data_IF_676355550384
#
_entry.id   IF_676355550384
#
_cell.length_a   1.000
_cell.length_b   1.000
_cell.length_c   1.000
_cell.angle_alpha   90.00
_cell.angle_beta   90.00
_cell.angle_gamma   90.00
#
_symmetry.space_group_name_H-M   'P 1'
#
loop_
_entity.id
_entity.type
_entity.pdbx_description
1 polymer ?
#
# COMPACT_ATOMS: atom_id res chain seq x y z
N UNK A 1 13.41 8.79 -1.26
CA UNK A 1 12.53 9.22 -0.34
C UNK A 1 12.55 9.61 1.04
N UNK A 2 11.55 10.79 1.25
CA UNK A 2 11.62 11.58 3.06
C UNK A 2 11.72 10.73 3.29
N UNK A 3 11.05 9.52 3.81
CA UNK A 3 10.66 8.54 4.66
C UNK A 3 11.74 7.40 4.55
N UNK A 4 12.63 7.65 4.21
CA UNK A 4 13.98 6.57 4.03
C UNK A 4 15.32 7.30 4.38
N UNK A 5 15.05 8.64 4.90
CA UNK A 5 16.02 9.32 4.90
C UNK A 5 16.91 9.85 3.20
N UNK A 6 16.06 10.00 2.79
CA UNK A 6 16.58 10.33 1.23
C UNK A 6 17.37 9.22 0.72
N UNK A 7 17.27 7.68 1.27
CA UNK A 7 17.44 6.26 0.66
C UNK A 7 16.76 5.84 -0.62
N UNK A 8 16.87 5.29 -1.69
CA UNK A 8 16.40 4.93 -2.53
C UNK A 8 15.90 3.53 -2.43
N UNK A 9 15.28 2.91 -1.31
CA UNK A 9 14.48 1.36 -1.10
C UNK A 9 14.27 0.66 -2.13
N UNK A 10 14.59 -0.41 -3.20
CA UNK A 10 14.38 -0.62 -3.88
C UNK A 10 12.90 -1.73 -3.38
N UNK A 11 12.11 -2.26 -4.24
CA UNK A 11 10.74 -2.80 -3.87
C UNK A 11 11.10 -4.24 -2.98
N UNK A 12 12.03 -4.99 -3.43
CA UNK A 12 12.52 -6.01 -2.20
C UNK A 12 13.31 -5.78 -0.81
N UNK A 13 14.15 -4.51 -0.42
CA UNK A 13 14.25 -4.17 1.02
C UNK A 13 12.47 -3.61 1.16
N UNK A 14 11.71 -2.94 0.40
CA UNK A 14 10.23 -2.15 1.34
C UNK A 14 9.72 -4.16 1.53
N UNK A 15 9.39 -4.92 0.69
CA UNK A 15 9.04 -6.07 1.00
C UNK A 15 9.77 -6.92 2.19
N UNK A 16 10.93 -6.81 1.95
CA UNK A 16 11.78 -7.40 3.71
C UNK A 16 11.34 -6.85 4.65
N UNK A 17 11.03 -5.79 4.51
CA UNK A 17 10.80 -4.53 6.10
C UNK A 17 9.44 -4.52 6.31
N UNK A 18 8.64 -4.59 5.29
CA UNK A 18 7.29 -5.52 6.07
C UNK A 18 6.77 -6.73 6.08
N UNK A 19 7.76 -7.93 5.76
CA UNK A 19 7.67 -9.46 6.39
C UNK A 19 8.46 -9.18 7.26
N UNK A 20 9.50 -9.23 7.96
CA UNK A 20 10.05 -9.20 8.97
C UNK A 20 10.19 -8.22 10.18
N UNK A 21 10.29 -6.98 9.74
CA UNK A 21 9.83 -5.80 11.10
C UNK A 21 8.73 -5.44 11.50
N UNK A 22 7.45 -5.13 10.10
CA UNK A 22 6.56 -5.12 9.83
C UNK A 22 5.40 -5.98 10.99
N UNK A 23 5.93 -7.34 10.05
CA UNK A 23 5.01 -8.08 10.82
C UNK A 23 3.81 -8.69 11.58
N UNK A 24 4.52 -8.28 13.19
CA UNK A 24 3.66 -8.15 14.22
C UNK A 24 2.65 -6.60 14.45
N UNK A 25 3.09 -5.91 13.63
CA UNK A 25 2.47 -4.40 13.83
C UNK A 25 1.53 -4.09 12.83
N UNK A 26 1.83 -4.83 11.37
CA UNK A 26 0.96 -4.72 9.80
C UNK A 26 -0.43 -4.57 10.01
N UNK A 27 -0.91 -5.55 10.74
CA UNK A 27 -2.12 -5.49 11.06
C UNK A 27 -2.69 -4.37 12.23
N UNK A 28 -2.59 -4.04 12.83
CA UNK A 28 -2.96 -3.01 13.77
C UNK A 28 -2.75 -1.79 13.46
N UNK A 29 -1.53 -1.31 12.22
CA UNK A 29 -1.45 -0.34 11.72
C UNK A 29 -2.39 -0.33 10.63
N UNK A 30 -2.95 -1.16 9.73
CA UNK A 30 -3.84 -1.10 9.07
C UNK A 30 -5.30 -1.44 9.36
N UNK A 31 -6.02 -1.63 10.71
CA UNK A 31 -6.89 -1.62 11.54
C UNK A 31 -7.01 0.17 11.79
N UNK A 32 -5.89 0.55 12.29
CA UNK A 32 -5.86 2.02 12.47
C UNK A 32 -6.12 2.96 11.47
N UNK A 33 -5.51 2.36 10.00
CA UNK A 33 -5.63 3.56 8.87
C UNK A 33 -6.82 3.15 8.31
N UNK A 34 -7.92 2.20 8.49
CA UNK A 34 -9.38 1.59 8.11
C UNK A 34 -10.15 2.17 8.97
N UNK A 35 -9.64 2.99 10.29
CA UNK A 35 -10.37 3.69 11.46
C UNK A 35 -10.63 4.89 10.78
N UNK A 36 -9.14 6.06 10.28
CA UNK A 36 -9.69 6.63 10.12
C UNK A 36 -9.81 7.51 8.66
N UNK A 37 -9.77 5.96 7.80
CA UNK A 37 -10.59 5.90 6.77
C UNK A 37 -12.33 6.48 7.00
N UNK A 38 -13.02 5.42 8.30
CA UNK A 38 -13.98 5.57 8.14
C UNK A 38 -14.15 6.94 9.11
N UNK A 39 -13.59 8.00 9.44
CA UNK A 39 -13.89 8.39 10.48
C UNK A 39 -13.92 10.31 9.66
N UNK A 40 -13.06 9.85 7.89
CA UNK A 40 -13.27 10.61 6.78
C UNK A 40 -12.05 11.54 7.29
N UNK A 41 -10.94 11.16 8.30
CA UNK A 41 -9.75 12.00 7.92
C UNK A 41 -8.67 11.64 6.66
N UNK A 42 -9.01 10.28 6.24
CA UNK A 42 -7.93 9.72 4.93
C UNK A 42 -9.39 9.52 3.74
N UNK A 43 -9.03 10.10 2.72
CA UNK A 43 -9.06 9.59 1.20
C UNK A 43 -8.75 8.62 0.88
N UNK A 44 -8.96 7.01 0.87
CA UNK A 44 -8.06 6.08 0.25
C UNK A 44 -8.66 6.19 -1.17
N UNK A 45 -9.18 7.18 -2.29
CA UNK A 45 -9.73 7.05 -3.84
C UNK A 45 -8.54 7.31 -4.06
N UNK A 46 -7.41 8.44 -3.69
CA UNK A 46 -6.59 8.91 -3.94
C UNK A 46 -5.17 8.18 -3.63
N UNK A 47 -4.64 6.82 -3.92
CA UNK A 47 -3.79 6.20 -3.73
C UNK A 47 -2.64 6.34 -4.68
N UNK A 48 -1.63 7.01 -4.38
CA UNK A 48 -0.35 7.53 -5.43
C UNK A 48 0.73 6.55 -4.74
N UNK A 49 0.84 5.15 -5.85
CA UNK A 49 1.66 3.84 -5.82
C UNK A 49 2.59 5.19 -6.66
N UNK A 50 4.14 5.27 -5.90
CA UNK A 50 5.15 6.03 -7.00
C UNK A 50 5.68 4.84 -7.71
N UNK A 51 5.08 5.04 -8.78
CA UNK A 51 6.13 5.08 -10.58
C UNK A 51 6.66 3.55 -10.58
N UNK A 52 6.77 2.53 -9.96
CA UNK A 52 7.20 1.25 -10.76
C UNK A 52 5.72 0.36 -10.61
N UNK A 53 5.75 0.71 -11.89
CA UNK A 53 4.41 -0.17 -12.62
C UNK A 53 3.92 -1.70 -12.05
N UNK A 54 3.05 -2.02 -11.42
CA UNK A 54 1.60 -2.69 -11.65
C UNK A 54 0.67 -2.25 -12.54
N UNK A 55 1.80 -2.19 -13.51
CA UNK A 55 0.96 -2.51 -14.93
C UNK A 55 0.95 -3.87 -15.21
N UNK A 56 0.26 -4.89 -14.82
CA UNK A 56 -0.33 -6.12 -15.51
C UNK A 56 -0.79 -6.88 -14.27
N UNK A 57 -2.46 -6.81 -14.56
CA UNK A 57 -3.38 -7.59 -14.60
C UNK A 57 -4.46 -7.88 -13.79
N UNK A 58 -4.89 -6.28 -13.42
CA UNK A 58 -6.15 -6.11 -12.81
C UNK A 58 -6.95 -5.91 -14.51
N UNK A 59 -6.83 -6.76 -15.65
CA UNK A 59 -7.57 -6.46 -16.70
C UNK A 59 -8.32 -8.42 -17.07
N UNK A 60 -7.91 -9.13 -15.89
CA UNK A 60 -8.82 -10.51 -15.80
C UNK A 60 -9.73 -11.05 -14.75
N UNK A 61 -11.21 -10.70 -15.28
CA UNK A 61 -12.37 -10.49 -14.55
C UNK A 61 -13.42 -9.68 -14.10
N UNK A 62 -13.33 -8.46 -14.75
CA UNK A 62 -14.56 -8.11 -14.86
C UNK A 62 -15.83 -8.72 -16.00
N UNK A 63 -16.13 -9.43 -15.91
CA UNK A 63 -17.44 -10.38 -16.42
C UNK A 63 -18.49 -9.71 -16.14
N UNK A 64 -19.15 -8.69 -16.96
CA UNK A 64 -20.59 -7.47 -16.96
C UNK A 64 -21.22 -8.65 -15.98
N UNK A 65 -22.13 -7.55 -15.34
CA UNK A 65 -23.60 -7.59 -14.68
C UNK A 65 -24.56 -7.03 -16.36
N UNK A 66 -25.29 -8.14 -16.88
CA UNK A 66 -26.23 -8.08 -17.86
C UNK A 66 -27.15 -9.23 -17.63
#
# INVERSE_FOLDING_TARGET
MWLAGRQCPDFRIINRFRSQRMKDVLETIFTAVLQLADENYISLEHYFVDGTKIEANANRYTFRMG
#
